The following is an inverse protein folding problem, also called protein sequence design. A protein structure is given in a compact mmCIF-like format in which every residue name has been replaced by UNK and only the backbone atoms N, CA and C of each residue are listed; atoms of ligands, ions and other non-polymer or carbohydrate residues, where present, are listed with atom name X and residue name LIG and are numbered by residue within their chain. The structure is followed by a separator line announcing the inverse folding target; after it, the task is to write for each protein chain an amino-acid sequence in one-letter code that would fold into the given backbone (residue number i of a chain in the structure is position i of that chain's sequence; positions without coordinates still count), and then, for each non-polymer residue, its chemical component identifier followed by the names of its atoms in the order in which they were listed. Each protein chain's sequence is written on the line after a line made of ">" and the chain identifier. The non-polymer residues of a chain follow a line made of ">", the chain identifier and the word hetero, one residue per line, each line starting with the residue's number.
data_IF_319479954806
#
_entry.id   IF_319479954806
#
_cell.length_a   1.000
_cell.length_b   1.000
_cell.length_c   1.000
_cell.angle_alpha   90.00
_cell.angle_beta   90.00
_cell.angle_gamma   90.00
#
_symmetry.space_group_name_H-M   'P 1'
#
loop_
_entity.id
_entity.type
_entity.pdbx_description
1 polymer ?
#
# COMPACT_ATOMS: atom_id res chain seq x y z
N UNK A 1 1.78 4.96 20.57
CA UNK A 1 0.59 3.40 20.87
C UNK A 1 1.06 2.61 18.99
N UNK A 2 1.82 1.32 19.31
CA UNK A 2 1.57 0.58 18.34
C UNK A 2 0.50 0.31 17.77
N UNK A 3 0.31 0.12 16.28
CA UNK A 3 -0.91 -0.24 15.28
C UNK A 3 -1.64 -1.68 16.19
N UNK A 4 -2.83 -1.69 16.83
CA UNK A 4 -3.08 -2.90 16.80
C UNK A 4 -2.39 -4.30 15.88
N UNK A 5 -2.30 -3.87 15.10
CA UNK A 5 -2.21 -5.01 13.93
C UNK A 5 -0.32 -5.60 14.09
N UNK A 6 0.26 -4.46 14.35
CA UNK A 6 1.78 -4.97 14.30
C UNK A 6 2.23 -4.99 15.89
N UNK A 7 1.75 -4.89 16.50
CA UNK A 7 1.48 -5.29 17.89
C UNK A 7 1.10 -6.81 17.91
N UNK A 8 0.36 -7.38 17.64
CA UNK A 8 -0.65 -8.67 17.03
C UNK A 8 0.55 -9.46 16.44
N UNK A 9 0.99 -8.88 15.47
CA UNK A 9 1.73 -9.41 14.73
C UNK A 9 3.37 -10.46 14.89
N UNK A 10 3.87 -9.19 16.06
CA UNK A 10 4.75 -9.87 17.26
C UNK A 10 4.76 -10.64 18.01
N UNK A 11 2.79 -11.57 18.18
CA UNK A 11 2.72 -12.08 19.27
C UNK A 11 3.09 -13.58 18.06
N UNK A 12 3.46 -13.25 17.26
CA UNK A 12 3.46 -15.02 15.88
C UNK A 12 4.92 -15.20 16.70
N UNK A 13 5.15 -16.61 16.73
CA UNK A 13 6.36 -17.61 16.55
C UNK A 13 7.12 -16.75 15.44
N UNK A 14 6.65 -17.00 14.42
CA UNK A 14 7.17 -16.05 12.77
C UNK A 14 6.68 -14.69 12.23
N UNK A 15 7.30 -14.13 12.98
CA UNK A 15 6.15 -12.69 12.22
C UNK A 15 6.67 -12.30 10.75
N UNK A 16 7.69 -12.58 10.75
CA UNK A 16 8.11 -12.73 8.66
C UNK A 16 7.18 -13.39 7.89
N UNK A 17 6.86 -14.81 8.67
CA UNK A 17 5.81 -15.15 7.81
C UNK A 17 4.44 -14.94 7.74
N UNK A 18 3.94 -14.52 8.75
CA UNK A 18 2.64 -13.30 8.89
C UNK A 18 2.56 -12.67 8.25
N UNK A 19 3.70 -11.84 8.10
CA UNK A 19 3.79 -10.71 7.21
C UNK A 19 3.61 -10.68 5.80
N UNK A 20 4.39 -12.01 5.21
CA UNK A 20 4.31 -12.20 3.99
C UNK A 20 2.82 -12.70 3.79
N UNK A 21 2.01 -13.86 4.43
CA UNK A 21 0.70 -13.76 4.17
C UNK A 21 -0.05 -12.45 4.38
N UNK A 22 -0.31 -11.60 5.41
CA UNK A 22 -0.79 -10.26 4.83
C UNK A 22 -0.66 -9.80 4.04
N UNK A 23 1.06 -9.49 3.14
CA UNK A 23 1.14 -8.80 1.99
C UNK A 23 0.59 -9.97 0.65
N UNK A 24 0.17 -11.14 1.16
CA UNK A 24 -0.35 -11.89 -0.01
C UNK A 24 -1.85 -11.96 -0.21
N UNK A 25 -2.01 -12.10 -1.17
CA UNK A 25 -3.93 -12.53 -1.73
C UNK A 25 -4.12 -13.35 -1.11
N UNK A 26 -5.69 -12.88 0.10
CA UNK A 26 -5.97 -12.13 -0.60
C UNK A 26 -5.96 -11.06 0.64
N UNK A 27 -5.41 -11.73 1.47
CA UNK A 27 -5.00 -10.65 3.01
C UNK A 27 -4.63 -9.36 2.37
N UNK A 28 -3.76 -9.16 1.90
CA UNK A 28 -3.06 -7.66 1.10
C UNK A 28 -4.42 -6.67 1.07
N UNK A 29 -5.25 -6.93 0.12
CA UNK A 29 -6.34 -6.15 0.21
C UNK A 29 -7.49 -6.45 1.50
N UNK A 30 -7.57 -6.85 2.35
CA UNK A 30 -7.86 -6.90 3.99
C UNK A 30 -7.55 -5.76 4.55
N UNK A 31 -6.01 -6.19 4.39
CA UNK A 31 -4.83 -5.20 5.29
C UNK A 31 -4.89 -3.87 5.08
N UNK A 32 -5.04 -3.76 3.56
CA UNK A 32 -5.27 -2.69 3.31
C UNK A 32 -6.92 -1.48 3.06
N UNK A 33 -7.51 -2.17 3.41
CA UNK A 33 -9.09 -1.95 3.43
C UNK A 33 -9.78 -1.86 4.97
N UNK A 34 -8.93 -2.37 6.08
CA UNK A 34 -8.56 -2.02 7.37
C UNK A 34 -8.37 -0.91 7.65
N UNK A 35 -7.43 -0.23 7.07
CA UNK A 35 -7.04 0.86 7.30
C UNK A 35 -7.68 1.96 6.91
N UNK A 36 -8.02 1.61 5.57
CA UNK A 36 -8.86 2.91 5.00
C UNK A 36 -10.19 3.06 5.23
N UNK A 37 -11.08 2.30 5.72
CA UNK A 37 -12.60 1.99 6.22
C UNK A 37 -12.39 2.44 8.13
N UNK A 38 -11.17 1.83 8.50
CA UNK A 38 -10.96 2.07 10.30
C UNK A 38 -10.84 3.68 10.39
N UNK A 39 -10.21 4.35 8.88
CA UNK A 39 -9.57 5.32 9.50
C UNK A 39 -7.86 5.43 10.36
N UNK A 40 -7.73 4.39 10.01
CA UNK A 40 -6.44 4.14 11.16
C UNK A 40 -5.10 4.53 10.28
N UNK A 41 -5.11 6.15 9.42
CA UNK A 41 -4.35 6.03 8.58
C UNK A 41 -2.15 6.07 9.10
N UNK A 42 -2.49 6.49 10.23
CA UNK A 42 -1.23 7.03 10.92
C UNK A 42 -0.78 5.80 11.03
N UNK A 43 -1.91 4.86 11.66
CA UNK A 43 -1.33 3.08 12.16
C UNK A 43 -1.20 2.06 10.84
N UNK A 44 -1.23 2.63 9.92
CA UNK A 44 -1.48 1.91 8.85
C UNK A 44 -0.04 2.66 8.05
N UNK A 45 0.69 3.80 8.15
CA UNK A 45 1.98 4.32 8.00
C UNK A 45 2.79 3.50 8.89
N UNK A 46 2.71 3.54 9.79
CA UNK A 46 3.79 2.80 10.90
C UNK A 46 3.37 1.17 10.71
N UNK A 47 2.84 0.49 9.94
CA UNK A 47 2.68 -0.68 9.89
C UNK A 47 3.16 -1.36 8.29
N UNK A 48 3.72 -0.14 7.30
CA UNK A 48 4.44 -0.02 6.23
C UNK A 48 5.65 0.30 7.03
N UNK A 49 6.33 1.19 7.62
CA UNK A 49 7.19 1.42 7.77
C UNK A 49 8.20 0.06 8.59
N UNK A 50 6.60 -0.81 9.55
CA UNK A 50 7.39 -2.33 10.25
C UNK A 50 7.47 -3.55 8.77
N UNK A 51 6.32 -3.55 7.94
CA UNK A 51 6.55 -4.95 7.10
C UNK A 51 7.76 -4.07 6.08
N UNK A 52 8.55 -2.79 5.54
CA UNK A 52 9.75 -2.83 4.84
C UNK A 52 10.80 -2.93 5.52
N UNK A 53 11.02 -2.40 7.16
CA UNK A 53 11.75 -3.32 8.14
C UNK A 53 12.24 -4.54 8.17
N UNK A 54 10.66 -5.82 8.41
CA UNK A 54 10.86 -6.82 7.97
C UNK A 54 11.48 -7.77 7.01
N UNK A 55 10.99 -7.10 5.75
CA UNK A 55 11.31 -7.15 4.52
C UNK A 55 12.63 -6.95 4.25
N UNK A 56 13.29 -6.06 4.59
CA UNK A 56 14.83 -5.61 4.41
C UNK A 56 15.87 -6.95 5.04
N UNK A 57 15.80 -7.08 6.24
CA UNK A 57 15.80 -8.18 7.25
C UNK A 57 16.00 -9.24 6.34
N UNK A 58 15.11 -9.67 5.86
CA UNK A 58 14.87 -11.44 4.96
C UNK A 58 14.60 -11.09 3.34
N UNK A 59 15.83 -10.07 2.87
CA UNK A 59 15.84 -9.86 1.21
C UNK A 59 16.29 -11.28 0.79
N UNK A 60 17.17 -11.91 1.26
CA UNK A 60 17.51 -13.00 0.77
C UNK A 60 16.99 -14.61 0.56
N UNK A 61 15.62 -14.40 1.81
CA UNK A 61 14.80 -15.28 2.09
C UNK A 61 13.37 -15.12 1.32
N UNK A 62 13.19 -13.90 0.26
CA UNK A 62 12.25 -14.13 -0.77
C UNK A 62 12.87 -13.79 -2.04
N UNK A 63 12.03 -14.41 -2.78
CA UNK A 63 12.15 -14.88 -4.73
C UNK A 63 12.10 -12.85 -4.67
N UNK A 64 12.87 -12.33 -5.57
CA UNK A 64 12.99 -11.16 -6.00
C UNK A 64 11.51 -10.54 -6.75
N UNK A 65 11.25 -11.38 -7.40
CA UNK A 65 9.41 -10.74 -7.94
C UNK A 65 8.68 -10.52 -6.43
N UNK A 66 8.54 -11.76 -5.52
CA UNK A 66 7.56 -11.41 -4.61
C UNK A 66 7.86 -10.36 -3.49
N UNK A 67 9.41 -10.18 -3.28
CA UNK A 67 9.91 -8.67 -3.08
C UNK A 67 9.11 -7.84 -3.83
N UNK A 68 9.44 -7.44 -4.67
CA UNK A 68 9.39 -6.41 -6.11
C UNK A 68 7.55 -6.24 -6.05
N UNK A 69 6.76 -7.08 -5.65
CA UNK A 69 4.79 -7.45 -5.55
C UNK A 69 4.88 -6.57 -4.32
N UNK A 70 5.63 -7.09 -3.07
CA UNK A 70 5.43 -6.61 -1.70
C UNK A 70 5.55 -4.57 -1.08
N UNK A 71 6.61 -4.51 -2.32
CA UNK A 71 7.26 -3.22 -2.69
C UNK A 71 6.11 -2.49 -2.68
N UNK A 72 5.85 -3.01 -4.15
CA UNK A 72 4.53 -1.83 -5.35
C UNK A 72 3.59 -2.06 -3.98
N UNK A 73 3.10 -3.13 -3.71
CA UNK A 73 1.70 -2.86 -2.39
C UNK A 73 2.26 -1.92 -1.47
N UNK A 74 2.91 -1.75 -0.71
CA UNK A 74 3.51 -0.90 0.20
C UNK A 74 3.50 0.48 -0.12
N UNK A 75 4.08 0.64 -1.41
CA UNK A 75 4.16 2.09 -2.03
C UNK A 75 3.38 2.27 -2.17
N UNK A 76 1.82 1.88 -2.92
CA UNK A 76 0.71 2.20 -3.51
C UNK A 76 -0.43 2.37 -2.27
N UNK A 77 0.11 1.30 -0.92
CA UNK A 77 -0.44 1.97 -0.01
C UNK A 77 -0.18 3.01 1.07
N UNK A 78 1.17 3.61 0.76
CA UNK A 78 1.68 4.65 1.43
C UNK A 78 1.24 5.94 0.96
N UNK A 79 1.12 6.41 -0.49
CA UNK A 79 0.41 7.27 -1.59
C UNK A 79 -0.70 7.45 -1.02
N UNK A 80 -1.79 5.95 -0.92
CA UNK A 80 -3.18 6.56 -0.50
C UNK A 80 -3.50 7.06 0.87
N UNK A 81 -2.38 6.31 1.54
CA UNK A 81 -2.88 6.33 3.27
C UNK A 81 -2.06 8.49 3.39
N UNK A 82 -1.40 8.83 2.64
CA UNK A 82 -0.66 10.25 2.87
C UNK A 82 -1.85 11.08 1.90
N UNK A 83 -2.25 10.50 1.00
CA UNK A 83 -3.61 11.62 0.50
C UNK A 83 -4.73 11.41 1.13
N UNK A 84 -4.86 10.44 1.96
CA UNK A 84 -6.40 10.30 2.91
C UNK A 84 -5.86 11.28 4.27
N UNK A 85 -4.20 11.32 4.65
CA UNK A 85 -3.74 12.14 5.89
C UNK A 85 -3.77 13.68 5.43
N UNK A 86 -4.76 14.34 3.87
CA UNK A 86 -3.63 15.38 3.41
C UNK A 86 -2.79 15.63 3.64
N UNK A 87 -1.62 14.81 3.46
CA UNK A 87 -0.21 15.16 3.30
C UNK A 87 -0.49 14.96 1.89
N UNK A 88 -0.51 16.40 1.37
CA UNK A 88 0.20 16.19 -0.23
C UNK A 88 1.57 16.55 -0.52
N UNK A 89 2.14 17.15 0.03
CA UNK A 89 3.62 17.50 -0.09
C UNK A 89 4.55 16.41 0.08
N UNK A 90 3.87 15.33 1.30
CA UNK A 90 4.51 13.90 1.43
C UNK A 90 4.32 12.93 0.40
N UNK A 91 3.00 13.54 0.09
CA UNK A 91 2.54 12.53 -1.42
C UNK A 91 3.71 12.53 -2.62
N UNK A 92 3.19 13.88 -2.82
CA UNK A 92 4.14 14.41 -4.44
C UNK A 92 5.90 13.93 -3.82
N UNK A 93 6.45 14.00 -2.93
CA UNK A 93 7.66 13.93 -2.93
C UNK A 93 7.88 12.25 -3.04
N UNK A 94 6.74 11.54 -2.07
CA UNK A 94 7.26 9.95 -2.44
C UNK A 94 6.34 9.84 -3.34
N UNK A 95 5.97 10.04 -4.35
CA UNK A 95 5.65 9.53 -5.58
C UNK A 95 6.90 9.91 -6.49
N UNK A 96 7.31 11.32 -6.74
CA UNK A 96 8.22 11.74 -7.65
C UNK A 96 9.43 10.78 -7.16
N UNK A 97 10.02 11.00 -5.87
CA UNK A 97 10.63 9.60 -5.44
C UNK A 97 11.02 8.21 -5.32
N UNK A 98 9.73 7.70 -6.04
CA UNK A 98 9.70 6.35 -6.27
C UNK A 98 9.86 6.40 -7.67
N UNK A 99 9.07 6.97 -8.51
CA UNK A 99 9.07 7.39 -9.92
C UNK A 99 10.68 7.37 -10.21
N UNK A 100 11.68 8.15 -9.55
CA UNK A 100 12.96 8.35 -10.04
C UNK A 100 13.89 7.04 -9.85
N UNK A 101 13.63 6.04 -8.63
CA UNK A 101 14.03 5.08 -7.88
C UNK A 101 13.66 3.96 -8.13
N UNK A 102 12.61 3.40 -8.48
CA UNK A 102 12.24 2.13 -8.65
C UNK A 102 11.78 1.47 -9.91
N UNK A 103 12.45 0.36 -10.39
CA UNK A 103 12.78 0.34 -12.03
C UNK A 103 11.23 -0.67 -12.37
N UNK A 104 10.32 -1.06 -11.21
CA UNK A 104 9.17 -1.53 -11.55
C UNK A 104 7.94 -1.34 -12.49
N UNK A 105 7.47 -2.32 -13.41
CA UNK A 105 6.96 -2.41 -14.58
C UNK A 105 5.69 -2.79 -14.39
N UNK A 106 5.18 -2.53 -15.26
CA UNK A 106 3.34 -2.99 -15.31
C UNK A 106 3.35 -3.20 -17.12
N UNK A 107 3.06 -4.07 -17.97
CA UNK A 107 3.33 -4.49 -19.14
C UNK A 107 1.76 -4.52 -19.35
N UNK A 108 1.27 -3.74 -21.15
CA UNK A 108 0.43 -3.78 -21.27
C UNK A 108 0.38 -4.34 -22.71
N UNK A 109 -0.20 -5.01 -24.10
CA UNK A 109 -0.18 -5.25 -25.30
C UNK A 109 -0.57 -4.00 -26.06
N UNK A 110 0.26 -3.84 -27.14
CA UNK A 110 0.37 -2.36 -28.01
C UNK A 110 -1.15 -2.70 -28.48
N UNK A 111 -1.95 -3.70 -28.82
CA UNK A 111 -2.84 -3.10 -29.15
C UNK A 111 -4.29 -2.80 -28.20
N UNK A 112 -3.92 -2.57 -27.14
CA UNK A 112 -4.93 -1.81 -25.86
C UNK A 112 -3.82 -1.24 -25.34
N UNK A 113 -3.25 -0.56 -25.48
CA UNK A 113 -1.72 0.49 -24.59
C UNK A 113 -2.79 1.77 -24.82
N UNK A 114 -2.87 2.32 -23.39
CA UNK A 114 -3.53 3.22 -22.78
C UNK A 114 -2.05 4.51 -23.30
N UNK A 115 -3.03 5.85 -23.43
CA UNK A 115 -2.25 7.00 -23.50
C UNK A 115 -1.09 7.43 -22.54
N UNK A 116 -0.02 6.69 -22.63
CA UNK A 116 1.19 6.99 -21.57
C UNK A 116 1.77 8.33 -21.69
N UNK A 117 1.94 8.85 -20.59
CA UNK A 117 2.67 9.65 -20.37
C UNK A 117 4.03 9.28 -20.72
N UNK A 118 5.57 9.91 -21.58
CA UNK A 118 6.57 9.68 -21.73
C UNK A 118 7.23 9.51 -20.34
N UNK A 119 7.10 10.26 -19.27
CA UNK A 119 7.19 10.36 -18.10
C UNK A 119 7.84 8.84 -17.30
N UNK A 120 6.74 8.23 -17.95
CA UNK A 120 6.00 6.29 -17.26
C UNK A 120 6.80 5.48 -18.18
N UNK A 121 6.97 5.71 -19.77
CA UNK A 121 7.83 4.96 -20.71
C UNK A 121 9.20 4.31 -20.05
N UNK A 122 9.14 2.75 -20.11
CA UNK A 122 10.19 2.43 -19.62
C UNK A 122 10.91 1.61 -20.79
N UNK A 123 9.75 1.17 -21.66
CA UNK A 123 10.64 0.48 -22.92
C UNK A 123 9.24 -0.45 -23.26
N UNK A 124 9.71 -0.41 -25.33
CA UNK A 124 8.51 -1.60 -25.52
C UNK A 124 9.56 -2.79 -26.48
N UNK A 125 8.56 -3.52 -27.05
CA UNK A 125 8.98 -4.86 -27.45
C UNK A 125 7.87 -5.06 -28.71
N UNK A 126 7.84 -5.53 -29.47
CA UNK A 126 7.22 -5.81 -30.78
C UNK A 126 5.50 -6.24 -30.12
N UNK A 127 5.52 -6.30 -29.02
CA UNK A 127 3.81 -6.96 -28.91
C UNK A 127 3.71 -6.38 -27.39
N UNK A 128 4.51 -5.30 -26.66
CA UNK A 128 3.97 -4.92 -25.20
C UNK A 128 4.99 -3.87 -25.27
N UNK A 129 4.52 -2.70 -24.79
CA UNK A 129 4.89 -1.95 -23.77
C UNK A 129 4.81 -1.58 -22.38
N UNK A 130 6.05 -1.31 -22.16
CA UNK A 130 6.48 -0.97 -20.60
C UNK A 130 6.77 -0.11 -19.67
N UNK A 131 5.78 0.02 -18.97
CA UNK A 131 5.22 0.97 -18.19
C UNK A 131 5.77 1.48 -16.81
N UNK A 132 6.29 1.80 -16.28
CA UNK A 132 6.38 2.35 -14.61
C UNK A 132 5.06 1.77 -14.16
N UNK A 133 4.89 1.32 -12.88
CA UNK A 133 4.01 1.01 -12.07
C UNK A 133 3.13 1.60 -11.50
N UNK A 134 3.91 2.87 -11.22
CA UNK A 134 2.89 4.36 -11.44
C UNK A 134 1.93 4.97 -11.71
N UNK A 135 2.21 4.52 -12.99
CA UNK A 135 1.04 5.05 -14.01
C UNK A 135 -0.42 5.15 -13.78
N UNK A 136 -0.88 3.81 -13.49
CA UNK A 136 -2.32 3.84 -13.11
C UNK A 136 -2.63 4.95 -11.90
N UNK A 137 -1.81 5.17 -11.20
CA UNK A 137 -1.62 6.80 -10.29
C UNK A 137 -1.62 8.06 -11.00
N UNK A 138 -1.23 8.26 -12.10
CA UNK A 138 -0.77 9.63 -12.61
C UNK A 138 -1.98 10.76 -12.54
N UNK A 139 -3.45 9.88 -12.61
CA UNK A 139 -4.38 10.93 -12.41
C UNK A 139 -4.50 11.28 -10.85
N UNK A 140 -4.83 10.49 -10.06
CA UNK A 140 -4.60 11.02 -8.76
C UNK A 140 -3.15 11.64 -8.44
N UNK A 141 -2.08 11.30 -8.72
CA UNK A 141 -1.41 12.41 -8.67
C UNK A 141 -1.11 14.23 -9.00
N UNK A 142 -1.90 14.14 -9.94
CA UNK A 142 -2.52 15.54 -11.18
C UNK A 142 -3.39 16.14 -10.04
N UNK A 143 -4.62 15.14 -9.54
CA UNK A 143 -5.48 15.88 -8.47
C UNK A 143 -4.38 15.98 -7.35
N UNK A 144 -3.38 15.52 -6.61
CA UNK A 144 -3.17 15.68 -5.40
C UNK A 144 -2.41 17.10 -5.39
N UNK A 145 -1.22 17.30 -6.51
CA UNK A 145 -0.77 18.70 -7.10
C UNK A 145 -1.65 19.52 -7.25
N UNK A 146 -2.80 19.42 -7.68
CA UNK A 146 -3.83 20.50 -7.69
C UNK A 146 -4.18 21.04 -6.26
N UNK A 147 -4.72 20.01 -5.41
CA UNK A 147 -5.05 20.03 -4.15
C UNK A 147 -4.21 20.57 -3.44
N UNK A 148 -2.54 20.84 -3.03
CA UNK A 148 -1.60 21.67 -2.68
C UNK A 148 -1.69 22.87 -3.19
N UNK A 149 -1.67 23.47 -4.71
CA UNK A 149 -1.24 24.24 -5.27
C UNK A 149 -2.17 25.22 -4.67
N UNK A 150 -3.99 24.95 -4.81
CA UNK A 150 -4.58 25.66 -4.15
C UNK A 150 -4.47 25.99 -2.38
N UNK A 151 -3.67 24.94 -1.75
CA UNK A 151 -3.97 25.52 -0.58
C UNK A 151 -2.30 25.99 -0.14
N UNK A 152 -1.52 26.16 -1.05
CA UNK A 152 -0.33 27.19 -1.04
C UNK A 152 -1.00 28.48 -1.43
N UNK A 153 -1.99 28.91 -2.33
CA UNK A 153 -2.83 29.93 -3.01
C UNK A 153 -3.74 30.50 -1.57
N UNK A 154 -3.33 30.38 -0.87
CA UNK A 154 -4.65 30.26 0.36
C UNK A 154 -5.76 30.13 0.50
N UNK A 155 -5.93 29.43 -0.65
CA UNK A 155 -8.07 29.19 -1.04
C UNK A 155 -8.35 27.89 -0.16
N UNK A 156 -9.84 28.09 0.23
CA UNK A 156 -10.14 26.85 0.91
C UNK A 156 -10.48 25.62 0.62
N UNK A 157 -9.66 25.12 1.62
CA UNK A 157 -9.51 23.54 0.88
C UNK A 157 -10.23 22.43 1.52
N UNK A 158 -11.52 22.74 2.63
CA UNK A 158 -11.52 21.82 3.76
C UNK A 158 -12.43 21.00 3.44
N UNK A 159 -13.26 21.38 1.95
CA UNK A 159 -14.44 20.33 1.37
C UNK A 159 -13.39 19.67 0.67
N UNK A 160 -11.82 19.44 0.36
CA UNK A 160 -11.47 18.56 -0.64
C UNK A 160 -10.35 17.58 0.84
N UNK A 161 -10.64 17.41 1.63
CA UNK A 161 -10.53 16.68 3.00
C UNK A 161 -11.07 15.79 3.70
N UNK A 162 -10.09 14.35 3.68
CA UNK A 162 -10.99 13.29 4.07
C UNK A 162 -11.42 13.50 5.49
N UNK A 163 -12.63 12.71 5.81
CA UNK A 163 -13.45 12.90 7.72
C UNK A 163 -12.54 11.93 8.01
N UNK A 164 -11.74 12.46 9.15
CA UNK A 164 -11.25 11.93 10.10
C UNK A 164 -11.71 10.84 10.89
N UNK A 165 -10.94 10.01 11.97
CA UNK A 165 -11.37 8.59 12.94
C UNK A 165 -12.15 9.25 13.77
N UNK A 166 -12.45 10.16 13.97
CA UNK A 166 -13.22 10.75 15.36
C UNK A 166 -14.94 10.81 14.70
N UNK A 167 -14.96 10.27 13.36
CA UNK A 167 -16.47 10.14 13.17
C UNK A 167 -17.08 8.37 13.01
N UNK A 168 -16.22 8.00 13.45
CA UNK A 168 -16.54 6.28 13.79
C UNK A 168 -17.00 5.53 14.86
N UNK A 169 -17.75 5.07 14.83
CA UNK A 169 -17.47 3.62 16.35
C UNK A 169 -16.96 2.94 16.91
N UNK A 170 -16.32 2.88 18.28
CA UNK A 170 -15.15 2.13 18.03
C UNK A 170 -16.09 0.18 18.17
N UNK A 171 -16.70 -0.24 17.88
CA UNK A 171 -17.55 -1.61 18.09
C UNK A 171 -17.22 -1.95 16.46
N UNK A 172 -17.29 -0.54 15.51
CA UNK A 172 -16.91 -0.72 13.84
C UNK A 172 -15.21 -0.92 13.46
N UNK A 173 -14.31 -0.43 14.32
CA UNK A 173 -13.10 -0.67 14.74
C UNK A 173 -12.92 -2.50 14.82
N UNK A 174 -13.14 -2.94 16.05
CA UNK A 174 -12.93 -4.06 16.63
C UNK A 174 -13.92 -4.74 15.76
N UNK A 175 -15.02 -5.08 14.98
CA UNK A 175 -15.24 -6.18 14.18
C UNK A 175 -14.62 -6.09 13.15
N UNK A 176 -13.60 -4.85 12.56
CA UNK A 176 -12.99 -4.98 10.83
C UNK A 176 -11.28 -6.02 11.51
N UNK A 177 -10.87 -5.52 12.64
CA UNK A 177 -9.97 -5.97 13.23
C UNK A 177 -10.21 -7.46 13.51
N UNK A 178 -10.90 -7.92 14.15
CA UNK A 178 -11.52 -9.11 14.34
C UNK A 178 -11.04 -10.53 13.03
N UNK A 179 -11.68 -9.30 12.34
CA UNK A 179 -12.20 -10.42 10.62
C UNK A 179 -10.56 -10.34 9.96
N UNK A 180 -10.17 -9.58 10.18
CA UNK A 180 -8.47 -9.76 9.45
C UNK A 180 -7.99 -10.61 10.29
N UNK A 181 -7.57 -10.76 11.69
CA UNK A 181 -7.57 -11.58 12.33
C UNK A 181 -8.13 -13.24 12.51
N UNK A 182 -9.01 -13.20 12.16
CA UNK A 182 -10.03 -14.65 11.83
C UNK A 182 -9.50 -15.19 10.81
N UNK A 183 -9.42 -14.53 9.30
CA UNK A 183 -8.70 -15.07 8.13
C UNK A 183 -7.58 -14.95 8.27
N UNK A 184 -6.64 -14.63 9.26
CA UNK A 184 -5.54 -14.91 8.95
C UNK A 184 -5.19 -16.60 10.07
N UNK A 185 -5.50 -16.72 11.28
CA UNK A 185 -5.65 -17.27 12.00
C UNK A 185 -6.78 -18.94 10.97
N UNK A 186 -7.29 -18.48 10.27
CA UNK A 186 -8.02 -19.43 8.99
C UNK A 186 -6.53 -20.13 8.19
N UNK A 187 -6.41 -19.09 7.58
CA UNK A 187 -5.24 -19.31 7.23
C UNK A 187 -3.95 -20.08 7.16
N UNK A 188 -3.35 -19.55 8.82
CA UNK A 188 -2.49 -20.01 9.46
C UNK A 188 -2.71 -21.77 9.80
N UNK A 189 -4.21 -22.06 10.24
CA UNK A 189 -4.64 -23.21 10.53
C UNK A 189 -4.10 -24.32 9.46
N UNK A 190 -4.85 -23.40 7.80
CA UNK A 190 -4.82 -24.43 6.82
C UNK A 190 -3.28 -24.74 6.33
N UNK A 191 -2.44 -23.26 6.18
CA UNK A 191 -1.31 -23.66 5.53
C UNK A 191 0.20 -24.57 6.91
N UNK A 192 -0.36 -24.52 7.82
CA UNK A 192 -0.03 -25.31 8.53
C UNK A 192 -0.32 -27.26 9.23
N UNK A 193 -1.46 -26.86 8.67
CA UNK A 193 -1.75 -28.47 8.58
C UNK A 193 -1.29 -28.88 7.34
N UNK A 194 -0.90 -28.72 6.12
CA UNK A 194 -0.07 -29.34 5.19
C UNK A 194 0.97 -29.14 5.20
N UNK A 195 1.82 -28.14 5.93
CA UNK A 195 3.08 -28.12 5.78
C UNK A 195 3.67 -28.67 7.64
N UNK A 196 3.36 -29.91 8.07
CA UNK A 196 3.37 -30.54 8.89
C UNK A 196 4.78 -29.38 9.89
N UNK A 197 4.65 -28.86 10.79
CA UNK A 197 5.12 -27.97 11.72
C UNK A 197 4.69 -27.78 12.92
#
# INVERSE_FOLDING_TARGET
>A
MTGHLVTHIWQYKYPFLVLRLLLSYPLCNWTAEYYLRSREYETGLEFIRFARKILDANVGRIPALELEIYDRKLITMNLVLLDYLNRWNSYIEYFDSTLASKPYVIQYKKEKQPAVNDKYMIGEDSRFVQVHFLYPMDQRYDITCRKLSRQSAGKNVEHLKRHSRSMLQWEDLDRRYAQIIDRLNWLLKGEYAFAGI
#
